data_IF_335878661385
#
_entry.id   IF_335878661385
#
_cell.length_a   1.000
_cell.length_b   1.000
_cell.length_c   1.000
_cell.angle_alpha   90.00
_cell.angle_beta   90.00
_cell.angle_gamma   90.00
#
_symmetry.space_group_name_H-M   'P 1'
#
loop_
_entity.id
_entity.type
_entity.pdbx_description
1 polymer ?
#
# COMPACT_ATOMS: atom_id res chain seq x y z
N UNK A 1 -54.80 -26.19 7.78
CA UNK A 1 -53.48 -26.25 6.29
C UNK A 1 -52.78 -25.42 6.65
N UNK A 2 -51.75 -24.86 7.64
CA UNK A 2 -50.96 -23.98 8.03
C UNK A 2 -49.34 -24.51 7.67
N UNK A 3 -48.82 -24.76 7.11
CA UNK A 3 -47.21 -24.91 7.05
C UNK A 3 -46.19 -23.83 7.38
N UNK A 4 -46.04 -23.66 8.79
CA UNK A 4 -45.03 -22.32 9.57
C UNK A 4 -43.71 -22.79 8.94
N UNK A 5 -43.45 -22.12 7.93
CA UNK A 5 -41.76 -21.38 8.10
C UNK A 5 -40.77 -21.96 8.59
N UNK A 6 -40.02 -22.78 8.56
CA UNK A 6 -38.89 -23.27 8.53
C UNK A 6 -37.68 -22.78 7.60
N UNK A 7 -37.77 -21.20 7.69
CA UNK A 7 -36.66 -20.14 7.20
C UNK A 7 -35.45 -21.41 7.46
N UNK A 8 -34.46 -22.09 6.95
CA UNK A 8 -33.13 -22.58 7.28
C UNK A 8 -32.05 -21.18 7.11
N UNK A 9 -31.42 -21.61 8.19
CA UNK A 9 -30.15 -20.85 8.30
C UNK A 9 -29.70 -20.96 7.34
N UNK A 10 -28.87 -21.63 6.16
CA UNK A 10 -28.55 -21.79 5.27
C UNK A 10 -28.64 -20.21 4.29
N UNK A 11 -29.83 -19.52 4.26
CA UNK A 11 -30.31 -19.10 3.22
C UNK A 11 -29.73 -17.36 3.86
N UNK A 12 -30.07 -17.27 4.95
CA UNK A 12 -29.21 -16.09 5.53
C UNK A 12 -27.44 -15.99 5.42
N UNK A 13 -27.50 -16.98 5.52
CA UNK A 13 -25.68 -17.33 5.58
C UNK A 13 -25.33 -17.02 4.04
N UNK A 14 -26.16 -17.45 3.02
CA UNK A 14 -25.54 -17.37 1.69
C UNK A 14 -26.01 -15.71 1.04
N UNK A 15 -27.37 -14.98 1.63
CA UNK A 15 -27.24 -13.58 1.32
C UNK A 15 -26.29 -13.13 2.10
N UNK A 16 -25.66 -13.07 3.15
CA UNK A 16 -24.94 -12.19 4.07
C UNK A 16 -23.21 -12.54 3.15
N UNK A 17 -23.08 -14.10 3.03
CA UNK A 17 -21.94 -14.05 1.98
C UNK A 17 -22.24 -13.30 0.67
N UNK A 18 -22.93 -12.87 0.28
CA UNK A 18 -23.43 -12.72 -0.86
C UNK A 18 -23.20 -11.16 -0.99
N UNK A 19 -24.21 -10.82 -0.24
CA UNK A 19 -23.76 -9.39 0.32
C UNK A 19 -22.10 -8.83 0.83
N UNK A 20 -21.37 -9.86 1.37
CA UNK A 20 -20.06 -9.66 1.68
C UNK A 20 -19.19 -9.51 0.97
N UNK A 21 -19.36 -10.23 -0.35
CA UNK A 21 -18.51 -10.86 -1.65
C UNK A 21 -19.27 -9.79 -2.72
N UNK A 22 -20.37 -8.99 -2.70
CA UNK A 22 -20.80 -7.91 -3.99
C UNK A 22 -20.58 -6.64 -2.98
N UNK A 23 -20.29 -6.42 -1.73
CA UNK A 23 -20.10 -5.25 -0.68
C UNK A 23 -18.46 -5.17 -0.66
N UNK A 24 -17.95 -5.81 -0.99
CA UNK A 24 -15.93 -5.89 -1.04
C UNK A 24 -15.96 -4.91 -2.49
N UNK A 25 -16.15 -3.33 -1.89
CA UNK A 25 -16.10 -2.78 -3.58
C UNK A 25 -14.29 -3.12 -3.47
N UNK A 26 -13.97 -3.19 -4.90
CA UNK A 26 -13.10 -3.41 -6.28
C UNK A 26 -11.79 -2.78 -5.38
N UNK A 27 -12.07 -1.40 -4.67
CA UNK A 27 -10.61 -0.50 -3.92
C UNK A 27 -10.40 -1.67 -2.99
N UNK A 28 -10.72 -2.25 -2.18
CA UNK A 28 -10.25 -3.56 -1.11
C UNK A 28 -10.02 -3.97 -1.48
N UNK A 29 -10.38 -5.29 -2.44
CA UNK A 29 -9.62 -6.27 -2.42
C UNK A 29 -8.22 -5.60 -3.42
N UNK A 30 -8.33 -4.33 -4.47
CA UNK A 30 -6.94 -4.27 -5.09
C UNK A 30 -6.05 -3.64 -3.53
N UNK A 31 -6.36 -2.96 -2.82
CA UNK A 31 -5.71 -2.83 -1.60
C UNK A 31 -4.94 -3.54 -0.60
N UNK A 32 -5.74 -4.93 -0.87
CA UNK A 32 -4.99 -6.31 -0.07
C UNK A 32 -3.84 -7.08 -1.12
N UNK A 33 -4.22 -7.13 -2.47
CA UNK A 33 -2.94 -7.46 -3.11
C UNK A 33 -1.80 -6.45 -2.98
N UNK A 34 -2.59 -5.07 -3.07
CA UNK A 34 -1.18 -4.41 -3.06
C UNK A 34 -0.77 -4.45 -1.65
N UNK A 35 -1.14 -4.77 -0.61
CA UNK A 35 -0.48 -5.25 1.33
C UNK A 35 0.45 -6.49 0.70
N UNK A 36 -0.31 -7.37 0.14
CA UNK A 36 0.82 -8.42 -0.43
C UNK A 36 2.44 -7.90 -1.28
N UNK A 37 2.19 -7.23 -2.22
CA UNK A 37 2.83 -6.59 -3.27
C UNK A 37 3.93 -6.00 -2.49
N UNK A 38 3.34 -5.10 -1.57
CA UNK A 38 4.50 -4.47 -0.59
C UNK A 38 5.57 -4.78 0.03
N UNK A 39 4.54 -6.09 0.80
CA UNK A 39 5.09 -6.58 2.08
C UNK A 39 6.38 -7.49 1.35
N UNK A 40 6.24 -8.29 0.16
CA UNK A 40 7.15 -8.92 -0.45
C UNK A 40 8.04 -8.29 -0.68
N UNK A 41 7.55 -7.13 -1.66
CA UNK A 41 8.68 -5.95 -2.26
C UNK A 41 9.79 -5.41 -0.54
N UNK A 42 9.04 -5.16 0.16
CA UNK A 42 9.95 -4.68 1.58
C UNK A 42 10.63 -6.02 1.97
N UNK A 43 10.33 -7.41 1.87
CA UNK A 43 11.11 -8.57 1.93
C UNK A 43 12.36 -8.20 1.28
N UNK A 44 12.05 -8.49 -0.06
CA UNK A 44 13.15 -8.48 -0.84
C UNK A 44 14.44 -7.42 -0.78
N UNK A 45 14.03 -5.88 -0.65
CA UNK A 45 14.56 -5.18 0.09
C UNK A 45 15.57 -5.16 0.95
N UNK A 46 14.85 -6.06 2.00
CA UNK A 46 15.80 -6.67 3.48
C UNK A 46 17.13 -7.79 2.83
N UNK A 47 16.61 -8.22 2.07
CA UNK A 47 17.52 -9.61 1.27
C UNK A 47 18.58 -9.15 0.73
N UNK A 48 18.21 -7.48 0.24
CA UNK A 48 19.31 -6.80 -0.92
C UNK A 48 19.93 -6.17 0.29
N UNK A 49 19.63 -5.67 1.22
CA UNK A 49 20.10 -4.53 2.09
C UNK A 49 21.41 -5.59 2.97
N UNK A 50 20.92 -7.13 3.07
CA UNK A 50 21.68 -8.04 3.88
C UNK A 50 22.87 -8.28 2.98
N UNK A 51 22.49 -8.47 1.88
CA UNK A 51 23.61 -9.01 1.07
C UNK A 51 24.64 -7.37 0.85
N UNK A 52 24.43 -6.81 1.33
CA UNK A 52 25.32 -5.36 0.97
C UNK A 52 25.45 -4.41 -0.31
N UNK A 53 24.45 -4.82 -1.08
CA UNK A 53 24.12 -4.40 -2.36
C UNK A 53 24.20 -2.80 -2.87
N UNK A 54 24.50 -1.91 -3.25
CA UNK A 54 24.99 -0.72 -3.80
C UNK A 54 22.61 -0.31 -3.71
N UNK A 55 22.23 0.05 -2.86
CA UNK A 55 21.17 0.83 -3.18
C UNK A 55 20.43 1.58 -4.42
N UNK A 56 21.41 2.22 -4.96
CA UNK A 56 20.73 2.70 -6.09
C UNK A 56 20.92 2.02 -7.80
N UNK A 57 22.00 1.35 -7.30
CA UNK A 57 22.27 -0.24 -8.34
C UNK A 57 20.78 -1.02 -8.69
N UNK A 58 20.19 -1.29 -7.21
CA UNK A 58 19.15 -2.12 -7.06
C UNK A 58 18.31 -1.19 -7.73
N UNK A 59 17.81 -0.29 -7.47
CA UNK A 59 16.72 0.50 -7.29
C UNK A 59 16.92 0.96 -8.60
N UNK A 60 17.85 0.78 -9.71
CA UNK A 60 18.33 0.82 -11.22
C UNK A 60 17.21 0.18 -11.60
N UNK A 61 17.26 -1.33 -10.83
CA UNK A 61 17.28 -2.03 -11.77
C UNK A 61 15.51 -2.62 -11.34
N UNK A 62 15.12 -2.05 -10.62
CA UNK A 62 13.93 -2.31 -9.90
C UNK A 62 12.89 -1.36 -10.84
N UNK A 63 13.22 -0.27 -10.73
CA UNK A 63 12.53 0.92 -11.73
C UNK A 63 12.35 0.42 -13.17
N UNK A 64 13.47 -0.27 -13.56
CA UNK A 64 13.42 -0.62 -14.92
C UNK A 64 12.56 -1.84 -15.08
N UNK A 65 12.22 -2.67 -14.05
CA UNK A 65 11.30 -3.72 -14.57
C UNK A 65 10.18 -2.68 -14.19
N UNK A 66 9.41 -1.72 -13.45
CA UNK A 66 8.23 -1.44 -12.85
C UNK A 66 7.93 -0.63 -14.34
N UNK A 67 9.16 0.10 -15.01
CA UNK A 67 8.90 0.68 -16.43
C UNK A 67 8.51 -0.37 -17.45
N UNK A 68 9.13 -0.87 -17.51
CA UNK A 68 8.77 -1.94 -18.39
C UNK A 68 7.28 -2.88 -18.84
N UNK A 69 7.32 -2.60 -17.62
CA UNK A 69 5.41 -3.28 -16.88
C UNK A 69 4.67 -2.29 -17.22
N UNK A 70 4.86 -1.00 -16.78
CA UNK A 70 4.20 0.36 -16.78
C UNK A 70 4.13 0.17 -18.64
N UNK A 71 5.04 -0.29 -20.10
CA UNK A 71 4.56 0.14 -20.61
C UNK A 71 3.74 -0.43 -21.71
N UNK A 72 4.28 -2.31 -21.22
CA UNK A 72 3.56 -3.32 -21.39
C UNK A 72 2.11 -3.07 -21.02
N UNK A 73 1.29 -2.43 -19.37
CA UNK A 73 0.24 -2.43 -19.15
C UNK A 73 -0.52 -1.36 -20.34
N UNK A 74 0.65 -0.11 -20.87
CA UNK A 74 -0.03 0.68 -21.80
C UNK A 74 -0.80 0.13 -23.21
N UNK A 75 0.32 -0.79 -23.54
CA UNK A 75 0.69 -1.44 -24.70
C UNK A 75 -0.67 -2.34 -24.93
N UNK A 76 -1.20 -3.00 -23.51
CA UNK A 76 -2.59 -3.74 -23.89
C UNK A 76 -3.73 -3.05 -23.37
N UNK A 77 -4.04 -2.10 -22.83
CA UNK A 77 -4.73 -1.49 -22.81
C UNK A 77 -5.03 0.05 -23.99
N UNK A 78 -4.18 0.05 -24.51
CA UNK A 78 -4.14 1.06 -25.56
C UNK A 78 -4.92 2.20 -25.38
N UNK A 79 -4.71 2.83 -24.21
CA UNK A 79 -4.84 3.82 -23.81
C UNK A 79 -3.89 5.23 -24.33
N UNK A 80 -4.49 6.33 -24.87
CA UNK A 80 -3.62 7.49 -25.20
C UNK A 80 -2.66 8.16 -23.73
N UNK A 81 -1.43 8.22 -24.04
CA UNK A 81 -0.84 9.00 -23.12
C UNK A 81 -1.50 10.74 -23.08
N UNK A 82 -2.06 10.81 -21.76
CA UNK A 82 -2.85 11.67 -21.40
C UNK A 82 -2.51 12.46 -20.03
N UNK A 83 -1.25 13.60 -20.01
CA UNK A 83 -0.32 13.34 -18.82
C UNK A 83 -0.66 15.24 -19.24
N UNK A 84 -0.84 16.12 -17.88
CA UNK A 84 -1.13 17.56 -18.16
C UNK A 84 0.25 17.71 -17.84
N UNK A 85 0.54 19.33 -17.80
CA UNK A 85 1.88 19.58 -17.01
C UNK A 85 1.84 19.87 -15.91
N UNK A 86 0.84 20.01 -15.54
CA UNK A 86 0.89 20.06 -13.93
C UNK A 86 0.68 18.44 -13.58
N UNK A 87 0.40 18.00 -14.22
CA UNK A 87 0.38 16.47 -13.70
C UNK A 87 1.70 15.86 -13.78
N UNK A 88 2.83 16.16 -14.85
CA UNK A 88 3.92 15.79 -14.69
C UNK A 88 5.06 16.40 -13.68
N UNK A 89 4.73 17.66 -13.27
CA UNK A 89 5.67 18.18 -11.95
C UNK A 89 5.36 17.21 -10.94
N UNK A 90 3.78 16.87 -10.77
CA UNK A 90 3.43 15.98 -9.04
C UNK A 90 3.93 14.74 -9.72
N UNK A 91 3.87 13.95 -10.86
CA UNK A 91 4.37 12.80 -11.13
C UNK A 91 5.93 12.05 -10.94
N UNK A 92 6.60 13.41 -11.47
CA UNK A 92 8.07 13.96 -11.07
C UNK A 92 8.37 14.10 -9.30
N UNK A 93 7.79 15.02 -8.55
CA UNK A 93 7.58 14.93 -7.61
C UNK A 93 7.52 14.00 -6.55
N UNK A 94 6.75 13.28 -7.37
CA UNK A 94 6.22 11.82 -6.67
C UNK A 94 7.25 10.36 -6.92
N UNK A 95 7.61 10.54 -7.49
CA UNK A 95 9.44 9.68 -8.29
C UNK A 95 10.30 9.70 -7.17
N UNK A 96 10.85 11.10 -7.36
CA UNK A 96 11.57 11.54 -6.40
C UNK A 96 11.51 11.31 -4.87
N UNK A 97 10.41 11.30 -4.26
CA UNK A 97 9.78 11.17 -3.11
C UNK A 97 9.98 9.71 -2.76
N UNK A 98 9.43 9.00 -3.79
CA UNK A 98 9.83 7.48 -3.89
C UNK A 98 11.02 6.41 -3.74
N UNK A 99 11.87 7.41 -4.86
CA UNK A 99 13.09 6.48 -4.91
C UNK A 99 13.98 7.49 -3.69
N UNK A 100 13.91 8.36 -2.84
CA UNK A 100 14.22 8.86 -1.28
C UNK A 100 14.21 7.54 -0.75
N UNK A 101 12.97 7.12 -0.41
CA UNK A 101 12.28 6.20 0.52
C UNK A 101 13.02 4.80 0.06
N UNK A 102 13.33 4.57 -0.65
CA UNK A 102 13.07 2.67 -1.34
C UNK A 102 14.73 2.91 -0.95
N UNK A 103 15.78 4.34 -1.27
CA UNK A 103 17.44 4.24 -0.84
C UNK A 103 17.72 4.32 0.43
N UNK A 104 16.60 4.94 1.04
CA UNK A 104 17.02 5.13 2.79
C UNK A 104 16.50 3.73 3.44
N UNK A 105 15.17 2.88 2.73
CA UNK A 105 14.75 1.95 3.11
C UNK A 105 15.73 0.83 3.55
N UNK A 106 16.16 0.16 2.10
CA UNK A 106 17.68 -0.47 1.84
C UNK A 106 18.72 -0.48 2.46
N UNK A 107 18.99 1.73 2.72
CA UNK A 107 20.14 1.56 3.35
C UNK A 107 19.92 0.91 4.89
N UNK A 108 18.51 1.48 5.42
CA UNK A 108 18.56 1.20 7.23
C UNK A 108 18.65 -0.68 7.39
N UNK A 109 18.41 -0.96 6.09
CA UNK A 109 18.41 -2.64 6.03
C UNK A 109 19.93 -3.15 6.04
N UNK A 110 20.51 -2.37 5.25
CA UNK A 110 22.08 -2.45 4.91
C UNK A 110 22.82 -2.35 6.19
N UNK A 111 22.02 -1.22 7.50
CA UNK A 111 23.20 -0.92 8.03
C UNK A 111 22.49 -1.72 9.52
N UNK A 112 22.00 -3.14 9.38
CA UNK A 112 22.01 -3.82 10.37
C UNK A 112 20.40 -3.81 10.41
N UNK A 113 19.10 -2.96 10.36
CA UNK A 113 17.67 -2.85 10.72
C UNK A 113 17.39 -3.95 10.38
N UNK A 114 16.53 -4.71 11.47
CA UNK A 114 15.49 -5.79 11.67
C UNK A 114 14.25 -5.72 10.70
N UNK A 115 13.90 -6.36 10.11
CA UNK A 115 12.50 -6.15 9.03
C UNK A 115 11.68 -5.73 9.88
N UNK A 116 11.72 -6.75 11.22
CA UNK A 116 10.46 -6.75 12.27
C UNK A 116 10.17 -5.29 12.96
N UNK A 117 10.98 -3.94 12.51
CA UNK A 117 11.26 -3.19 13.24
C UNK A 117 11.01 -1.95 12.00
N UNK A 118 12.06 -1.94 10.72
CA UNK A 118 12.09 -1.02 9.79
C UNK A 118 10.92 -0.84 9.13
N UNK A 119 10.03 -2.16 8.91
CA UNK A 119 9.27 -2.44 7.77
C UNK A 119 8.12 -1.53 8.40
N UNK A 120 7.17 -1.98 9.66
CA UNK A 120 6.85 -1.46 10.62
C UNK A 120 6.69 0.56 10.17
N UNK A 121 8.01 0.79 10.68
CA UNK A 121 8.32 2.33 10.73
C UNK A 121 8.06 2.78 9.43
N UNK A 122 8.36 2.14 8.12
CA UNK A 122 8.29 3.10 6.63
C UNK A 122 6.77 2.57 6.65
N UNK A 123 6.16 1.71 7.27
CA UNK A 123 4.47 1.53 6.88
C UNK A 123 3.63 2.89 7.56
N UNK A 124 4.10 3.64 8.60
CA UNK A 124 3.72 4.55 9.20
C UNK A 124 3.71 5.60 8.38
N UNK A 125 4.38 5.75 6.99
CA UNK A 125 4.04 6.73 5.85
C UNK A 125 2.48 6.81 5.61
N UNK A 126 1.64 6.08 5.80
CA UNK A 126 0.11 6.44 5.96
C UNK A 126 -0.32 7.79 6.53
N UNK A 127 0.18 7.69 8.01
CA UNK A 127 -0.17 8.61 9.00
C UNK A 127 0.47 10.28 8.34
N UNK A 128 1.01 10.01 7.47
CA UNK A 128 1.68 11.16 7.39
C UNK A 128 0.80 11.72 5.98
N UNK A 129 0.32 10.37 4.82
CA UNK A 129 -1.07 10.63 4.22
C UNK A 129 -2.04 11.20 4.47
N UNK A 130 -2.60 10.45 5.92
CA UNK A 130 -3.68 10.90 6.39
C UNK A 130 -3.77 12.42 6.75
N UNK A 131 -2.97 12.53 7.21
CA UNK A 131 -2.41 14.44 7.67
C UNK A 131 -2.35 14.96 6.05
N UNK A 132 -1.93 14.74 5.41
CA UNK A 132 -1.68 15.64 4.10
C UNK A 132 -3.65 15.73 3.79
N UNK A 133 -3.83 14.18 3.50
CA UNK A 133 -5.29 14.39 2.95
C UNK A 133 -6.27 15.07 3.77
N UNK A 134 -5.94 15.21 5.13
CA UNK A 134 -6.52 16.68 5.63
C UNK A 134 -6.44 17.87 5.53
N UNK A 135 -5.29 18.01 5.01
CA UNK A 135 -4.76 19.69 4.65
C UNK A 135 -4.99 19.83 3.41
N UNK A 136 -4.15 19.34 2.43
CA UNK A 136 -4.52 19.82 1.19
C UNK A 136 -5.73 18.90 0.80
N UNK A 137 -6.46 17.98 0.77
CA UNK A 137 -8.05 17.65 0.03
C UNK A 137 -8.67 18.12 0.93
N UNK A 138 -8.54 18.25 1.82
CA UNK A 138 -9.86 18.79 2.87
C UNK A 138 -10.80 17.60 3.31
N UNK A 139 -10.19 16.13 3.00
CA UNK A 139 -11.04 15.28 3.60
C UNK A 139 -11.19 15.19 4.82
N UNK A 140 -12.78 14.62 5.69
CA UNK A 140 -13.14 14.84 6.84
C UNK A 140 -12.46 13.64 7.25
N UNK A 141 -11.44 14.07 8.72
CA UNK A 141 -11.10 13.18 9.47
C UNK A 141 -12.22 12.90 10.39
N UNK A 142 -12.59 11.98 10.51
CA UNK A 142 -13.80 11.27 11.48
C UNK A 142 -12.82 10.75 12.74
N UNK A 143 -13.55 11.30 13.85
CA UNK A 143 -12.88 10.87 15.10
C UNK A 143 -11.80 9.12 15.01
N UNK A 144 -13.08 7.95 14.20
CA UNK A 144 -12.34 7.05 14.00
C UNK A 144 -10.94 6.93 13.20
N UNK A 145 -10.93 7.61 12.61
CA UNK A 145 -9.73 7.46 11.21
C UNK A 145 -8.49 7.99 12.76
N UNK A 146 -8.84 9.29 13.00
CA UNK A 146 -7.69 10.05 13.90
C UNK A 146 -7.49 8.74 15.29
N UNK A 147 -8.29 8.11 15.59
CA UNK A 147 -8.13 7.39 17.13
C UNK A 147 -7.32 6.06 16.24
N UNK A 148 -7.53 5.68 14.86
CA UNK A 148 -6.83 4.34 14.25
C UNK A 148 -5.51 4.79 14.02
N UNK A 149 -5.39 6.20 13.61
CA UNK A 149 -4.03 6.36 13.35
C UNK A 149 -3.08 6.41 14.84
N UNK A 150 -3.89 7.28 15.70
CA UNK A 150 -2.44 6.95 16.78
C UNK A 150 -2.51 5.94 17.62
N UNK A 151 -3.19 4.77 17.56
CA UNK A 151 -3.35 3.91 17.86
C UNK A 151 -2.50 2.74 17.12
N UNK A 152 -2.42 2.60 15.75
CA UNK A 152 -1.20 2.45 14.96
C UNK A 152 -0.09 2.72 15.17
N UNK A 153 0.40 4.26 15.50
CA UNK A 153 1.63 4.44 15.58
C UNK A 153 2.21 3.80 17.30
N UNK A 154 1.47 3.79 18.21
CA UNK A 154 1.25 3.31 19.56
C UNK A 154 1.96 1.48 19.43
N UNK A 155 1.08 1.18 18.43
CA UNK A 155 1.39 -0.64 18.27
C UNK A 155 2.86 -0.65 17.69
N UNK A 156 3.31 0.40 16.59
CA UNK A 156 4.79 0.06 15.81
C UNK A 156 5.96 0.65 16.90
N UNK A 157 5.55 1.56 17.50
CA UNK A 157 6.53 2.35 18.81
C UNK A 157 6.75 1.07 19.63
N UNK A 158 5.58 0.24 20.16
CA UNK A 158 5.84 -1.32 21.18
C UNK A 158 6.35 -2.63 20.27
N UNK A 159 6.79 -2.16 18.94
CA UNK A 159 6.77 -2.94 17.99
C UNK A 159 8.83 -2.74 17.82
N UNK A 160 8.53 -1.75 17.89
CA UNK A 160 10.46 -0.97 17.54
C UNK A 160 11.10 -1.21 18.74
N UNK A 161 11.15 -1.82 20.16
CA UNK A 161 11.61 -1.73 20.93
C UNK A 161 11.62 -3.03 21.28
#
# INVERSE_FOLDING_TARGET
MYRCLYKTPIHLLSTLLSIIEENMSIPIILSLCALVGFGLSNFLWKVAGNNNVFPASFMLVETGVVFCLAVIVHLIQKQTFVLSSKMLGLASLSGLTAGIAIISTISAFRLGGEASVVSPITSLGFVIVVLLAYILLKEPITLSKGLGSILAVVAIVLLSR
#
